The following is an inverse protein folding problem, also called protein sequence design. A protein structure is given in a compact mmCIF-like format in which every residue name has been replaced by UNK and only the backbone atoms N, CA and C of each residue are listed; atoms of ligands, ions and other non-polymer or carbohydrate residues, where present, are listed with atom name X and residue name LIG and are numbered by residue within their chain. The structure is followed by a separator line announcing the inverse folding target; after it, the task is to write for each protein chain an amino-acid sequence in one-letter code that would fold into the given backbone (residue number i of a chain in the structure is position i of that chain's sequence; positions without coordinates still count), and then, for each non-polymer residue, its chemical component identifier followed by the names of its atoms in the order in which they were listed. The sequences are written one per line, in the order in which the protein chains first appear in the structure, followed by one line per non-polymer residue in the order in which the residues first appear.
data_IF_521143042844
#
_entry.id   IF_521143042844
#
_cell.length_a   1.000
_cell.length_b   1.000
_cell.length_c   1.000
_cell.angle_alpha   90.00
_cell.angle_beta   90.00
_cell.angle_gamma   90.00
#
_symmetry.space_group_name_H-M   'P 1'
#
loop_
_entity.id
_entity.type
_entity.pdbx_description
1 polymer ?
#
# COMPACT_ATOMS: atom_id res chain seq x y z
N UNK A 1 21.96 24.35 35.59
CA UNK A 1 21.79 25.11 36.88
C UNK A 1 22.50 26.52 36.47
N UNK A 2 21.40 27.44 36.60
CA UNK A 2 21.60 29.36 36.32
C UNK A 2 20.97 29.94 37.57
N UNK A 3 22.26 30.96 38.13
CA UNK A 3 21.53 32.07 38.92
C UNK A 3 21.05 32.92 38.37
N UNK A 4 19.82 33.58 38.51
CA UNK A 4 18.42 34.53 38.04
C UNK A 4 18.81 35.61 39.44
N UNK A 5 18.45 36.78 39.29
CA UNK A 5 18.55 37.78 40.05
C UNK A 5 17.99 37.56 41.54
N UNK A 6 17.47 36.86 41.83
CA UNK A 6 16.74 36.59 42.43
C UNK A 6 17.13 34.83 43.83
N UNK A 7 18.25 33.90 42.76
CA UNK A 7 18.50 32.74 43.61
C UNK A 7 18.84 32.13 42.45
N UNK A 8 19.20 30.82 42.96
CA UNK A 8 19.54 29.66 42.10
C UNK A 8 18.28 28.98 41.10
N UNK A 9 18.47 28.25 40.24
CA UNK A 9 17.26 27.40 39.22
C UNK A 9 17.86 26.39 38.74
N UNK A 10 17.50 24.96 39.33
CA UNK A 10 17.91 24.24 38.82
C UNK A 10 17.28 23.29 37.21
N UNK A 11 16.39 24.57 36.64
CA UNK A 11 15.57 24.33 35.10
C UNK A 11 16.60 25.37 34.27
N UNK A 12 17.22 25.06 33.03
CA UNK A 12 17.86 25.95 32.48
C UNK A 12 16.42 26.33 31.72
N UNK A 13 15.91 27.89 32.52
CA UNK A 13 15.21 28.34 31.65
C UNK A 13 15.57 29.28 30.79
N UNK A 14 16.29 28.53 29.05
CA UNK A 14 16.20 29.34 28.10
C UNK A 14 15.90 28.94 26.97
N UNK A 15 14.45 28.70 27.35
CA UNK A 15 13.29 28.57 26.12
C UNK A 15 12.01 28.89 27.24
N UNK A 16 11.95 29.67 28.41
CA UNK A 16 10.70 30.40 29.09
C UNK A 16 9.75 31.42 28.45
N UNK A 17 9.08 30.41 27.54
CA UNK A 17 7.97 31.81 26.66
C UNK A 17 6.82 31.92 27.70
N UNK A 18 6.74 33.17 27.75
CA UNK A 18 5.56 34.36 28.55
C UNK A 18 4.03 33.46 27.99
N UNK A 19 3.32 32.96 28.67
CA UNK A 19 1.84 32.57 28.94
C UNK A 19 1.13 33.62 28.88
N UNK A 20 -0.02 34.34 28.55
CA UNK A 20 -0.82 35.35 28.74
C UNK A 20 -1.81 34.45 30.26
N UNK A 21 -2.56 33.54 30.78
CA UNK A 21 -2.86 32.84 31.26
C UNK A 21 -2.44 31.50 31.83
N UNK A 22 -2.53 31.01 33.35
CA UNK A 22 -2.15 30.20 33.80
C UNK A 22 -3.20 28.77 33.13
N UNK A 23 -4.79 29.12 32.94
CA UNK A 23 -5.34 28.93 31.94
C UNK A 23 -5.22 28.04 30.70
N UNK A 24 -5.03 28.70 29.68
CA UNK A 24 -4.15 28.82 28.53
C UNK A 24 -2.90 28.01 28.34
N UNK A 25 -2.08 28.00 29.60
CA UNK A 25 -0.91 27.22 29.52
C UNK A 25 -1.09 25.65 30.00
N UNK A 26 -2.22 25.58 31.06
CA UNK A 26 -3.07 24.42 31.56
C UNK A 26 -3.94 23.41 30.31
N UNK A 27 -4.61 24.33 29.76
CA UNK A 27 -5.20 23.79 28.58
C UNK A 27 -4.21 23.56 27.28
N UNK A 28 -3.54 24.24 26.99
CA UNK A 28 -2.24 23.73 26.09
C UNK A 28 -1.87 22.30 26.07
N UNK A 29 -0.79 22.70 27.39
CA UNK A 29 -0.76 21.27 28.27
C UNK A 29 -1.28 19.93 28.22
N UNK A 30 -2.26 20.09 29.11
CA UNK A 30 -3.07 18.71 29.29
C UNK A 30 -3.73 18.55 27.71
N UNK A 31 -3.78 19.19 27.14
CA UNK A 31 -5.09 18.88 25.75
C UNK A 31 -4.10 18.29 24.95
N UNK A 32 -2.23 18.62 25.10
CA UNK A 32 -1.21 17.74 24.18
C UNK A 32 -1.11 16.37 24.49
N UNK A 33 -0.85 16.42 26.15
CA UNK A 33 -1.17 15.15 26.53
C UNK A 33 -2.22 13.95 26.61
N UNK A 34 -3.53 14.59 26.80
CA UNK A 34 -4.58 13.66 26.46
C UNK A 34 -4.76 13.07 24.68
N UNK A 35 -4.38 14.39 23.55
CA UNK A 35 -4.52 14.08 22.68
C UNK A 35 -2.95 12.34 21.99
N UNK A 36 -1.73 13.08 22.61
CA UNK A 36 -0.85 12.33 22.21
C UNK A 36 -1.53 10.63 22.96
N UNK A 37 -2.24 10.59 24.09
CA UNK A 37 -2.38 9.43 24.56
C UNK A 37 -3.89 8.92 23.96
N UNK A 38 -4.48 9.39 23.23
CA UNK A 38 -5.40 9.11 22.02
C UNK A 38 -4.71 8.80 21.44
N UNK A 39 -3.72 9.32 20.66
CA UNK A 39 -3.18 8.85 19.21
C UNK A 39 -2.64 7.63 19.51
N UNK A 40 -1.91 7.11 20.80
CA UNK A 40 -0.95 6.11 20.94
C UNK A 40 -1.72 5.13 20.93
N UNK A 41 -2.81 5.34 21.87
CA UNK A 41 -3.89 3.91 22.29
C UNK A 41 -4.88 3.70 20.54
N UNK A 42 -4.91 4.52 19.96
CA UNK A 42 -5.96 4.64 18.38
C UNK A 42 -4.71 3.96 17.33
N UNK A 43 -3.61 4.33 17.31
CA UNK A 43 -2.37 3.74 16.52
C UNK A 43 -2.40 2.35 17.20
N UNK A 44 -1.95 2.25 18.39
CA UNK A 44 -1.77 0.58 18.30
C UNK A 44 -2.95 -0.23 18.41
N UNK A 45 -4.08 0.33 18.58
CA UNK A 45 -5.46 -0.31 18.31
C UNK A 45 -5.24 -0.75 16.75
N UNK A 46 -5.34 0.38 16.41
CA UNK A 46 -5.29 0.06 14.15
C UNK A 46 -4.00 -0.65 13.93
N UNK A 47 -2.86 -0.68 14.54
CA UNK A 47 -1.57 -1.80 14.24
C UNK A 47 -1.66 -3.08 14.47
N UNK A 48 -2.43 -3.19 15.73
CA UNK A 48 -2.63 -4.69 16.23
C UNK A 48 -3.40 -5.81 15.25
N UNK A 49 -4.62 -4.50 14.52
CA UNK A 49 -5.67 -5.15 13.71
C UNK A 49 -5.66 -5.52 12.56
N UNK A 50 -4.85 -4.71 11.74
CA UNK A 50 -4.59 -4.21 10.57
C UNK A 50 -2.68 -6.00 10.69
N UNK A 51 -2.32 -6.10 11.18
CA UNK A 51 -1.21 -6.70 11.44
C UNK A 51 -1.78 -8.48 11.73
N UNK A 52 -2.91 -8.50 12.42
CA UNK A 52 -4.14 -9.65 12.18
C UNK A 52 -4.81 -10.08 11.24
N UNK A 53 -5.13 -9.46 10.13
CA UNK A 53 -5.70 -9.12 9.13
C UNK A 53 -4.35 -9.92 7.94
N UNK A 54 -3.90 -8.75 7.83
CA UNK A 54 -2.28 -9.08 7.01
C UNK A 54 -1.66 -10.54 7.35
N UNK A 55 -1.37 -11.08 7.97
CA UNK A 55 -1.02 -11.79 8.05
C UNK A 55 -1.93 -13.30 7.97
N UNK A 56 -3.17 -13.21 7.95
CA UNK A 56 -4.39 -14.52 7.65
C UNK A 56 -3.96 -14.00 6.07
N UNK A 57 -4.40 -13.30 5.52
CA UNK A 57 -4.35 -12.83 3.87
C UNK A 57 -3.02 -13.67 3.30
N UNK A 58 -2.05 -12.96 4.16
CA UNK A 58 -0.78 -13.51 3.33
C UNK A 58 -0.44 -15.13 3.05
N UNK A 59 -0.65 -15.84 4.28
CA UNK A 59 -1.09 -17.31 4.70
C UNK A 59 -2.63 -17.88 3.63
N UNK A 60 -3.31 -16.86 3.43
CA UNK A 60 -4.14 -17.13 2.10
C UNK A 60 -3.81 -17.48 1.06
N UNK A 61 -3.04 -16.57 0.49
CA UNK A 61 -2.43 -15.99 -0.60
C UNK A 61 -1.13 -17.02 -0.64
N UNK A 62 -0.53 -17.66 -0.13
CA UNK A 62 1.07 -18.33 -0.19
C UNK A 62 -0.39 -20.00 -0.53
N UNK A 63 -1.18 -20.10 0.65
CA UNK A 63 -1.92 -21.68 0.15
C UNK A 63 -2.66 -21.69 -1.42
N UNK A 64 -3.06 -20.28 -2.33
CA UNK A 64 -3.43 -20.62 -3.50
C UNK A 64 -2.36 -20.65 -4.59
N UNK A 65 -1.20 -19.78 -3.96
CA UNK A 65 0.32 -19.80 -4.68
C UNK A 65 0.81 -21.37 -4.94
N UNK A 66 0.85 -21.72 -4.01
CA UNK A 66 1.13 -23.85 -3.75
C UNK A 66 0.33 -24.59 -4.28
N UNK A 67 -1.51 -24.35 -4.62
CA UNK A 67 -2.09 -24.78 -5.60
C UNK A 67 -1.93 -24.41 -6.67
N UNK A 68 -1.58 -23.50 -7.31
CA UNK A 68 -1.41 -22.90 -8.54
C UNK A 68 -0.06 -23.67 -9.23
N UNK A 69 0.99 -24.16 -7.93
CA UNK A 69 2.19 -24.55 -8.42
C UNK A 69 2.33 -26.06 -8.50
N UNK A 70 1.39 -26.36 -7.87
CA UNK A 70 0.80 -27.93 -8.49
C UNK A 70 0.06 -27.79 -9.50
N UNK A 71 -0.42 -27.14 -9.80
CA UNK A 71 -1.63 -27.14 -11.45
C UNK A 71 -0.69 -26.57 -12.63
N UNK A 72 0.88 -26.17 -11.90
CA UNK A 72 1.53 -26.00 -13.26
C UNK A 72 2.39 -27.07 -13.79
N UNK A 73 2.41 -28.30 -12.95
CA UNK A 73 2.68 -29.96 -13.97
C UNK A 73 1.31 -30.52 -14.55
N UNK A 74 0.21 -29.54 -14.89
CA UNK A 74 -1.13 -29.81 -15.42
C UNK A 74 -0.58 -30.27 -16.52
N UNK A 75 0.64 -29.48 -17.68
CA UNK A 75 1.12 -29.40 -19.03
C UNK A 75 1.86 -30.44 -19.31
N UNK A 76 2.76 -30.65 -18.14
CA UNK A 76 3.41 -31.99 -18.41
C UNK A 76 2.61 -33.50 -18.62
N UNK A 77 1.18 -33.06 -17.86
CA UNK A 77 0.32 -34.62 -17.91
C UNK A 77 0.02 -34.24 -19.46
N UNK A 78 -0.21 -33.60 -19.79
CA UNK A 78 -0.59 -33.58 -21.02
C UNK A 78 0.40 -33.80 -22.04
N UNK A 79 1.24 -33.56 -22.36
CA UNK A 79 2.59 -33.74 -22.87
C UNK A 79 2.85 -35.60 -22.93
N UNK A 80 2.80 -35.75 -21.55
CA UNK A 80 2.88 -37.65 -21.64
C UNK A 80 1.60 -38.47 -22.08
N UNK A 81 0.69 -37.72 -21.93
CA UNK A 81 -0.57 -38.25 -22.60
C UNK A 81 -0.72 -38.38 -23.82
N UNK A 82 -0.13 -37.06 -24.68
CA UNK A 82 -0.57 -37.34 -26.03
C UNK A 82 0.64 -38.58 -26.33
N UNK A 83 2.08 -38.55 -25.70
CA UNK A 83 2.99 -39.02 -26.34
C UNK A 83 3.06 -40.90 -25.96
N UNK A 84 2.44 -41.12 -24.80
CA UNK A 84 1.36 -42.33 -24.87
C UNK A 84 -0.01 -42.64 -25.69
N UNK A 85 -0.06 -41.60 -26.33
CA UNK A 85 -0.88 -41.94 -27.00
C UNK A 85 -0.68 -42.66 -28.83
N UNK A 86 0.11 -41.53 -28.69
CA UNK A 86 0.85 -41.64 -30.33
C UNK A 86 1.77 -42.93 -30.46
N UNK A 87 2.35 -43.25 -29.13
CA UNK A 87 3.28 -44.31 -29.11
C UNK A 87 2.38 -45.87 -28.69
N UNK A 88 1.09 -45.67 -28.56
CA UNK A 88 0.86 -46.71 -28.06
C UNK A 88 1.03 -48.01 -28.58
N UNK A 89 0.96 -48.41 -29.97
CA UNK A 89 0.79 -49.20 -30.99
C UNK A 89 2.54 -49.87 -30.64
N UNK A 90 3.67 -49.14 -29.40
CA UNK A 90 4.61 -49.54 -29.21
C UNK A 90 4.45 -50.57 -27.83
N UNK A 91 3.10 -50.54 -27.11
CA UNK A 91 3.07 -50.98 -25.84
C UNK A 91 2.98 -52.85 -25.77
N UNK A 92 3.47 -53.12 -24.52
CA UNK A 92 3.08 -54.48 -24.43
C UNK A 92 2.52 -54.73 -22.82
N UNK A 93 2.54 -55.80 -22.68
CA UNK A 93 1.53 -56.31 -20.93
C UNK A 93 2.56 -56.38 -20.54
N UNK A 94 2.72 -55.36 -18.94
CA UNK A 94 3.44 -55.68 -17.86
C UNK A 94 4.57 -54.48 -18.24
N UNK A 95 4.41 -53.94 -19.16
CA UNK A 95 5.61 -52.76 -19.53
C UNK A 95 5.97 -51.67 -18.28
N UNK A 96 7.16 -51.74 -17.91
CA UNK A 96 6.49 -50.20 -17.13
C UNK A 96 8.61 -50.26 -16.55
N UNK A 97 9.28 -48.98 -17.13
CA UNK A 97 8.67 -48.06 -17.87
C UNK A 97 8.92 -48.07 -19.50
N UNK A 98 7.69 -47.48 -20.06
CA UNK A 98 8.01 -47.00 -21.65
C UNK A 98 8.31 -46.02 -21.87
N UNK A 99 9.91 -46.21 -22.72
CA UNK A 99 10.04 -44.81 -23.30
C UNK A 99 10.11 -44.46 -24.86
N UNK A 100 9.56 -42.96 -24.65
CA UNK A 100 9.24 -42.95 -25.96
C UNK A 100 10.16 -41.62 -26.68
N UNK A 101 9.91 -40.68 -28.12
CA UNK A 101 10.86 -39.88 -27.85
C UNK A 101 9.45 -38.98 -28.21
N UNK A 102 10.22 -37.85 -27.07
CA UNK A 102 9.36 -36.21 -26.46
C UNK A 102 9.38 -35.36 -28.58
N UNK A 103 8.00 -35.16 -28.89
CA UNK A 103 8.04 -34.56 -29.85
C UNK A 103 8.26 -32.74 -30.14
N UNK A 104 9.20 -31.90 -29.01
CA UNK A 104 9.97 -31.22 -29.11
C UNK A 104 11.19 -31.67 -29.32
N UNK A 105 11.42 -32.22 -28.42
CA UNK A 105 13.22 -32.65 -28.51
C UNK A 105 13.62 -33.33 -28.81
N UNK A 106 13.04 -34.60 -29.37
CA UNK A 106 13.49 -35.82 -30.34
C UNK A 106 14.20 -36.84 -29.29
N UNK A 107 14.57 -35.89 -28.11
CA UNK A 107 15.33 -37.19 -27.15
C UNK A 107 14.57 -38.10 -26.30
N UNK A 108 14.98 -39.66 -26.07
CA UNK A 108 13.84 -40.10 -25.53
C UNK A 108 13.36 -40.15 -24.01
N UNK A 109 12.19 -40.36 -24.02
CA UNK A 109 11.50 -39.79 -22.65
C UNK A 109 10.58 -40.90 -22.01
N UNK A 110 11.42 -41.37 -20.99
CA UNK A 110 10.46 -42.87 -19.99
C UNK A 110 9.62 -42.16 -19.19
N UNK A 111 8.16 -43.27 -19.73
CA UNK A 111 6.74 -42.05 -19.27
C UNK A 111 6.50 -43.96 -18.38
N UNK A 112 6.41 -43.70 -17.10
CA UNK A 112 5.48 -44.65 -16.30
C UNK A 112 4.23 -44.97 -16.09
N UNK A 113 4.20 -46.58 -16.48
CA UNK A 113 2.66 -46.92 -16.40
C UNK A 113 2.60 -47.53 -15.86
N UNK A 114 1.47 -47.95 -14.91
CA UNK A 114 0.95 -48.75 -14.09
C UNK A 114 0.96 -50.27 -14.66
N UNK A 115 1.81 -51.18 -13.98
CA UNK A 115 1.04 -52.50 -14.68
C UNK A 115 0.34 -53.19 -14.94
N UNK A 116 -1.10 -52.43 -13.84
CA UNK A 116 -2.67 -53.58 -14.57
C UNK A 116 -3.06 -52.47 -15.69
N UNK A 117 -2.67 -51.52 -15.69
CA UNK A 117 -2.90 -50.43 -17.27
C UNK A 117 -2.29 -50.30 -18.37
N UNK A 118 -3.20 -50.40 -19.58
CA UNK A 118 -2.71 -50.13 -20.80
C UNK A 118 -2.50 -48.76 -21.07
N UNK A 119 -1.13 -48.51 -21.96
CA UNK A 119 -0.99 -47.27 -22.50
C UNK A 119 -2.11 -46.24 -22.32
N UNK A 120 -3.16 -46.62 -23.22
CA UNK A 120 -4.72 -46.07 -23.64
C UNK A 120 -4.84 -45.70 -22.02
N UNK A 121 -4.94 -46.21 -21.23
CA UNK A 121 -5.48 -45.91 -20.04
C UNK A 121 -5.18 -45.32 -19.26
N UNK A 122 -3.76 -45.65 -19.34
CA UNK A 122 -3.37 -44.12 -18.58
C UNK A 122 -2.83 -43.00 -19.53
N UNK A 123 -2.61 -42.67 -20.22
CA UNK A 123 -3.05 -41.34 -21.08
C UNK A 123 -4.33 -41.23 -21.02
N UNK A 124 -5.42 -41.66 -20.73
CA UNK A 124 -6.67 -41.07 -19.97
C UNK A 124 -6.78 -40.79 -18.43
N UNK A 125 -6.14 -41.59 -18.19
CA UNK A 125 -6.10 -41.26 -16.80
C UNK A 125 -5.03 -39.51 -16.57
N UNK A 126 -4.23 -39.50 -17.39
CA UNK A 126 -3.21 -37.98 -17.39
C UNK A 126 -4.00 -37.50 -17.58
N UNK A 127 -4.94 -37.18 -18.84
CA UNK A 127 -6.00 -36.34 -19.22
C UNK A 127 -7.34 -35.79 -18.61
N UNK A 128 -7.44 -36.87 -17.65
CA UNK A 128 -8.32 -36.65 -16.60
C UNK A 128 -7.48 -35.76 -15.47
N UNK A 129 -6.34 -36.05 -15.66
CA UNK A 129 -5.86 -34.96 -14.28
C UNK A 129 -5.39 -33.60 -14.93
N UNK A 130 -4.88 -33.65 -16.09
CA UNK A 130 -5.36 -32.37 -16.61
C UNK A 130 -6.04 -31.51 -16.77
N UNK A 131 -7.05 -31.77 -17.23
CA UNK A 131 -8.36 -31.55 -16.88
C UNK A 131 -8.84 -30.96 -15.46
N UNK A 132 -8.74 -31.83 -14.30
CA UNK A 132 -8.97 -31.19 -13.43
C UNK A 132 -8.07 -30.47 -12.79
N UNK A 133 -6.63 -30.64 -13.08
CA UNK A 133 -5.70 -29.72 -12.79
C UNK A 133 -6.03 -27.70 -13.65
N UNK A 134 -6.74 -28.42 -14.36
CA UNK A 134 -6.32 -27.47 -15.49
C UNK A 134 -7.76 -26.08 -15.01
N UNK A 135 -8.43 -27.15 -14.39
CA UNK A 135 -10.11 -26.62 -13.61
C UNK A 135 -9.86 -25.83 -11.90
N UNK A 136 -9.15 -26.49 -11.68
CA UNK A 136 -8.75 -26.22 -10.55
C UNK A 136 -7.85 -24.32 -10.66
N UNK A 137 -6.76 -24.52 -11.82
CA UNK A 137 -6.15 -23.34 -11.80
C UNK A 137 -7.44 -22.13 -11.95
N UNK A 138 -8.24 -22.41 -13.12
CA UNK A 138 -8.91 -21.02 -13.67
C UNK A 138 -9.91 -20.73 -12.52
N UNK A 139 -10.23 -22.04 -11.62
CA UNK A 139 -11.24 -21.42 -10.16
C UNK A 139 -10.02 -20.61 -8.98
N UNK A 140 -8.78 -20.98 -8.99
CA UNK A 140 -8.04 -20.13 -7.99
C UNK A 140 -7.50 -18.99 -8.30
N UNK A 141 -6.90 -18.99 -9.63
CA UNK A 141 -6.31 -17.89 -10.41
C UNK A 141 -6.94 -16.20 -10.16
N UNK A 142 -8.25 -15.89 -9.93
CA UNK A 142 -9.13 -15.43 -9.72
C UNK A 142 -9.47 -15.05 -8.56
N UNK A 143 -9.15 -16.05 -7.22
CA UNK A 143 -9.46 -15.72 -5.55
C UNK A 143 -7.66 -14.97 -5.36
N UNK A 144 -6.98 -15.79 -6.04
CA UNK A 144 -5.53 -14.97 -5.79
C UNK A 144 -5.51 -13.65 -5.83
N UNK A 145 -5.60 -13.47 -7.33
CA UNK A 145 -6.03 -11.64 -7.77
C UNK A 145 -6.42 -10.93 -6.96
N UNK A 146 -8.20 -11.62 -6.37
CA UNK A 146 -8.84 -10.78 -5.47
C UNK A 146 -7.88 -11.22 -3.84
N UNK A 147 -7.63 -11.61 -3.34
CA UNK A 147 -6.75 -11.45 -1.91
C UNK A 147 -5.50 -10.74 -2.38
N UNK A 148 -4.77 -10.91 -3.35
CA UNK A 148 -3.43 -9.62 -3.99
C UNK A 148 -4.01 -8.47 -3.76
N UNK A 149 -5.15 -8.13 -4.45
CA UNK A 149 -5.56 -6.79 -4.52
C UNK A 149 -5.81 -6.44 -3.13
N UNK A 150 -6.81 -7.20 -2.18
CA UNK A 150 -6.99 -6.52 -0.91
C UNK A 150 -5.68 -6.99 0.08
N UNK A 151 -4.60 -7.67 0.18
CA UNK A 151 -3.22 -7.19 0.39
C UNK A 151 -2.82 -5.87 0.08
N UNK A 152 -2.45 -5.65 -1.46
CA UNK A 152 -2.27 -4.74 -1.77
C UNK A 152 -2.74 -3.48 -0.96
N UNK A 153 -4.40 -3.32 -0.94
CA UNK A 153 -4.68 -2.09 -0.26
C UNK A 153 -4.46 -2.21 1.06
N UNK A 154 -4.33 -3.15 1.96
CA UNK A 154 -4.39 -2.98 3.44
C UNK A 154 -2.58 -2.92 3.34
N UNK A 155 -1.38 -3.21 2.97
CA UNK A 155 -0.41 -2.80 2.58
C UNK A 155 -0.57 -1.06 2.77
N UNK A 156 -1.09 -0.38 1.70
CA UNK A 156 -0.87 0.90 1.65
C UNK A 156 -1.89 1.76 2.60
N UNK A 157 -2.56 1.29 3.59
CA UNK A 157 -2.99 1.77 4.73
C UNK A 157 -1.96 0.89 5.97
N UNK A 158 -1.40 0.62 6.42
CA UNK A 158 -0.43 -0.21 6.90
C UNK A 158 0.90 1.26 6.73
N UNK A 159 1.31 1.30 5.26
CA UNK A 159 2.28 2.65 5.03
C UNK A 159 1.79 3.88 5.75
N UNK A 160 0.50 4.19 5.24
CA UNK A 160 0.11 5.66 5.97
C UNK A 160 0.40 5.62 6.97
N UNK A 161 0.10 4.30 8.21
CA UNK A 161 0.04 4.40 9.29
C UNK A 161 1.50 4.20 9.93
N UNK A 162 2.64 3.97 9.28
CA UNK A 162 3.73 3.90 9.55
C UNK A 162 4.49 5.20 9.23
N UNK A 163 3.74 5.89 8.51
CA UNK A 163 4.84 7.51 8.55
C UNK A 163 4.33 8.70 9.67
N UNK A 164 2.92 8.46 10.37
CA UNK A 164 2.79 8.73 11.39
C UNK A 164 3.42 8.18 12.72
N UNK A 165 4.69 8.39 12.88
CA UNK A 165 5.52 7.56 13.92
C UNK A 165 5.14 8.14 15.40
N UNK A 166 5.29 9.62 15.03
CA UNK A 166 4.68 10.25 16.81
C UNK A 166 3.78 11.40 16.23
N UNK A 167 3.18 12.22 17.57
CA UNK A 167 2.21 13.20 17.85
C UNK A 167 3.04 14.00 17.42
N UNK A 168 3.00 15.10 16.24
CA UNK A 168 3.60 16.29 16.10
C UNK A 168 2.53 17.64 15.57
N UNK A 169 1.73 17.46 15.10
CA UNK A 169 0.60 18.00 14.64
C UNK A 169 -0.85 17.74 15.14
N UNK A 170 -2.24 18.62 15.76
CA UNK A 170 -3.44 17.98 15.82
C UNK A 170 -3.99 17.11 14.10
N UNK A 171 -3.62 17.48 13.66
CA UNK A 171 -3.82 16.89 12.06
C UNK A 171 -3.17 15.44 12.32
N UNK A 172 -2.40 14.93 12.66
CA UNK A 172 -1.97 13.76 12.58
C UNK A 172 -3.13 12.19 13.06
N UNK A 173 -3.52 13.24 14.90
CA UNK A 173 -4.48 12.52 15.10
C UNK A 173 -5.99 12.64 14.16
N UNK A 174 -6.07 13.32 13.58
CA UNK A 174 -7.43 13.75 12.49
C UNK A 174 -7.03 12.21 11.54
N UNK A 175 -5.79 12.03 10.97
CA UNK A 175 -5.48 11.44 10.47
C UNK A 175 -5.86 9.90 10.68
N UNK A 176 -5.33 9.26 11.57
CA UNK A 176 -5.84 8.29 12.61
C UNK A 176 -7.38 8.09 12.44
N UNK A 177 -8.13 8.96 12.82
CA UNK A 177 -9.30 8.73 13.10
C UNK A 177 -10.03 8.27 11.43
N UNK A 178 -9.21 9.03 10.64
CA UNK A 178 -10.08 8.98 9.01
C UNK A 178 -9.34 7.62 8.90
N UNK A 179 -8.04 7.10 9.12
CA UNK A 179 -8.23 5.58 8.77
C UNK A 179 -8.82 4.74 9.40
N UNK A 180 -9.16 4.82 10.68
CA UNK A 180 -10.84 4.19 11.42
C UNK A 180 -11.67 4.35 11.21
N UNK A 181 -12.15 5.12 10.71
CA UNK A 181 -13.05 5.10 9.68
C UNK A 181 -13.39 4.58 8.51
N UNK A 182 -12.70 4.84 7.96
CA UNK A 182 -12.27 3.80 6.40
C UNK A 182 -12.01 2.28 6.83
N UNK A 183 -11.25 1.94 7.62
CA UNK A 183 -11.13 0.46 8.42
C UNK A 183 -12.45 0.06 8.68
N UNK A 184 -13.77 1.35 9.06
CA UNK A 184 -14.59 0.43 9.37
C UNK A 184 -15.56 0.40 8.39
N UNK A 185 -15.71 1.49 7.57
CA UNK A 185 -16.89 1.27 6.57
C UNK A 185 -16.28 0.24 5.86
N UNK A 186 -15.10 -0.10 5.55
CA UNK A 186 -14.70 -1.57 4.47
C UNK A 186 -14.96 -2.81 4.87
N UNK A 187 -15.45 -2.51 6.31
CA UNK A 187 -15.69 -4.05 7.31
C UNK A 187 -14.06 -4.62 7.81
N UNK A 188 -13.12 -4.45 7.95
CA UNK A 188 -12.54 -4.77 8.86
C UNK A 188 -12.22 -4.59 10.27
N UNK A 189 -12.62 -3.32 10.60
CA UNK A 189 -12.71 -2.88 12.18
C UNK A 189 -14.49 -3.18 12.62
N UNK A 190 -14.82 -3.12 13.69
CA UNK A 190 -15.95 -3.39 14.53
C UNK A 190 -15.91 -1.99 15.10
N UNK A 191 -17.41 -1.42 15.25
CA UNK A 191 -17.63 -0.13 16.55
C UNK A 191 -17.76 -0.74 17.42
N UNK A 192 -16.66 -0.45 18.52
CA UNK A 192 -17.48 -0.97 20.11
C UNK A 192 -18.55 -0.07 20.27
N UNK A 193 -18.88 1.17 19.93
CA UNK A 193 -19.87 1.98 20.39
C UNK A 193 -20.28 3.06 19.73
N UNK A 194 -20.28 2.81 18.19
CA UNK A 194 -20.61 4.21 17.00
C UNK A 194 -21.95 4.04 17.12
N UNK A 195 -22.24 4.98 18.02
CA UNK A 195 -23.80 5.73 17.77
C UNK A 195 -24.62 6.60 16.49
N UNK A 196 -24.94 6.11 16.05
CA UNK A 196 -25.72 6.65 15.23
C UNK A 196 -25.36 7.83 14.83
N UNK A 197 -25.48 8.51 15.85
CA UNK A 197 -25.63 10.45 16.01
C UNK A 197 -24.28 10.55 15.30
N UNK A 198 -23.01 10.23 15.40
CA UNK A 198 -21.75 10.47 15.43
C UNK A 198 -21.24 10.42 13.88
N UNK A 199 -21.66 9.26 13.26
CA UNK A 199 -22.17 9.53 11.80
C UNK A 199 -22.80 10.77 11.09
N UNK A 200 -23.54 11.55 11.55
CA UNK A 200 -24.28 12.77 10.96
C UNK A 200 -23.31 13.93 10.90
N UNK A 201 -22.90 14.02 12.45
CA UNK A 201 -22.07 14.68 12.82
C UNK A 201 -20.48 14.71 12.05
N UNK A 202 -19.91 13.65 12.19
CA UNK A 202 -18.51 13.18 10.88
C UNK A 202 -18.67 14.26 9.64
N UNK A 203 -20.10 13.11 8.58
CA UNK A 203 -19.90 13.37 7.43
C UNK A 203 -20.66 15.42 7.05
N UNK A 204 -21.18 15.73 7.84
CA UNK A 204 -21.60 17.01 7.93
C UNK A 204 -19.92 17.88 8.36
N UNK A 205 -19.53 17.56 9.20
CA UNK A 205 -17.79 18.24 9.49
C UNK A 205 -17.01 18.23 8.41
N UNK A 206 -17.44 16.94 7.31
CA UNK A 206 -16.59 16.54 5.82
C UNK A 206 -16.87 17.33 5.27
N UNK A 207 -18.47 17.98 4.91
CA UNK A 207 -19.02 18.22 3.67
C UNK A 207 -19.03 20.20 3.81
N UNK A 208 -18.63 20.19 5.00
CA UNK A 208 -18.24 21.96 5.53
C UNK A 208 -16.90 22.50 5.02
N UNK A 209 -15.71 21.55 5.06
CA UNK A 209 -14.32 21.67 5.18
C UNK A 209 -14.04 22.34 3.38
N UNK A 210 -13.18 23.40 3.79
CA UNK A 210 -12.71 23.57 2.09
C UNK A 210 -11.41 22.83 1.71
N UNK A 211 -11.10 22.20 0.74
CA UNK A 211 -10.10 20.73 0.31
C UNK A 211 -8.85 21.39 0.97
N UNK A 212 -8.42 22.35 1.00
CA UNK A 212 -7.22 23.96 1.77
C UNK A 212 -7.25 23.68 2.87
N UNK A 213 -8.62 22.59 3.90
CA UNK A 213 -8.50 22.77 5.11
C UNK A 213 -8.31 21.40 5.67
N UNK A 214 -8.08 20.44 5.05
CA UNK A 214 -8.47 18.86 5.08
C UNK A 214 -6.98 18.18 5.61
N UNK A 215 -6.09 19.25 6.35
CA UNK A 215 -5.03 18.71 6.42
C UNK A 215 -3.48 17.86 5.57
N UNK A 216 -3.76 18.35 4.54
CA UNK A 216 -2.60 17.59 3.57
C UNK A 216 -0.96 18.35 4.52
N UNK A 217 -0.20 17.06 4.27
CA UNK A 217 1.10 17.55 4.68
C UNK A 217 2.00 18.72 3.59
N UNK A 218 1.92 20.01 3.92
CA UNK A 218 2.30 21.03 2.62
C UNK A 218 3.73 21.14 2.82
N UNK A 219 4.69 21.16 2.08
CA UNK A 219 6.30 21.53 1.61
C UNK A 219 6.33 22.56 0.26
N UNK A 220 7.06 23.33 0.66
CA UNK A 220 7.62 24.28 -0.71
C UNK A 220 9.05 23.14 -1.26
N UNK A 221 8.93 23.59 -3.09
CA UNK A 221 10.12 22.96 -3.45
C UNK A 221 11.24 24.05 -3.67
N UNK A 222 12.62 23.56 -3.69
CA UNK A 222 13.40 24.79 -3.47
C UNK A 222 13.41 26.23 -4.52
N UNK A 223 12.44 26.32 -5.53
CA UNK A 223 12.13 27.53 -6.09
C UNK A 223 10.49 27.76 -5.95
N UNK A 224 9.93 27.23 -4.50
CA UNK A 224 9.14 27.68 -4.28
C UNK A 224 8.05 26.91 -4.65
N UNK A 225 7.45 26.34 -5.35
CA UNK A 225 6.55 25.58 -6.03
C UNK A 225 5.14 24.88 -4.74
N UNK A 226 4.16 24.91 -4.31
CA UNK A 226 4.02 23.74 -3.22
C UNK A 226 3.75 22.91 -3.27
N UNK A 227 4.00 22.03 -2.56
CA UNK A 227 3.63 20.51 -2.40
C UNK A 227 2.31 20.25 -1.75
N UNK A 228 1.46 19.39 -1.77
CA UNK A 228 0.72 18.34 -1.39
C UNK A 228 1.12 17.33 -0.80
N UNK A 229 1.03 16.62 -0.02
CA UNK A 229 1.45 15.04 0.32
C UNK A 229 0.35 14.51 1.57
N UNK A 230 -0.59 13.09 0.95
CA UNK A 230 -1.52 12.67 1.40
C UNK A 230 -0.99 12.22 2.62
N UNK A 231 -1.89 12.41 4.01
CA UNK A 231 -1.70 11.57 5.08
C UNK A 231 -2.58 10.04 4.94
N UNK A 232 -3.45 10.15 4.48
CA UNK A 232 -4.11 9.14 4.30
C UNK A 232 -4.86 8.46 2.94
N UNK A 233 -5.56 7.69 2.77
CA UNK A 233 -5.86 7.06 1.12
C UNK A 233 -7.59 7.79 0.67
N UNK A 234 -8.29 8.93 2.07
CA UNK A 234 -9.00 9.43 1.78
C UNK A 234 -8.27 10.65 1.30
N UNK A 235 -7.32 11.10 1.51
CA UNK A 235 -6.60 12.70 1.18
C UNK A 235 -6.14 11.92 -0.08
N UNK A 236 -5.68 10.82 -0.56
CA UNK A 236 -4.68 10.61 -1.65
C UNK A 236 -5.84 10.74 -2.82
N UNK A 237 -7.06 10.07 -2.62
CA UNK A 237 -8.30 10.60 -3.37
C UNK A 237 -8.39 11.70 -3.87
N UNK A 238 -8.81 12.17 -2.45
CA UNK A 238 -9.13 14.08 -2.48
C UNK A 238 -8.38 14.78 -3.24
N UNK A 239 -6.83 14.27 -2.88
CA UNK A 239 -5.75 15.10 -3.93
C UNK A 239 -6.14 15.03 -5.77
N UNK A 240 -6.58 13.80 -5.83
CA UNK A 240 -6.76 13.52 -7.18
C UNK A 240 -7.86 14.04 -7.74
N UNK A 241 -9.21 13.48 -7.02
CA UNK A 241 -10.38 14.29 -7.57
C UNK A 241 -11.29 15.65 -7.55
N UNK A 242 -10.39 15.97 -6.46
CA UNK A 242 -10.94 17.77 -6.24
C UNK A 242 -9.87 18.44 -6.17
N UNK A 243 -8.33 18.29 -5.83
CA UNK A 243 -7.58 19.45 -5.72
C UNK A 243 -6.68 19.19 -6.56
N UNK A 244 -6.50 18.29 -7.63
CA UNK A 244 -5.57 18.71 -8.50
C UNK A 244 -5.89 19.10 -9.74
N UNK A 245 -5.50 20.19 -10.36
CA UNK A 245 -5.69 21.31 -11.32
C UNK A 245 -5.18 19.91 -12.82
N UNK A 246 -5.23 20.59 -14.06
CA UNK A 246 -4.60 19.75 -15.58
C UNK A 246 -3.15 20.04 -15.41
N UNK A 247 -2.87 21.29 -14.57
CA UNK A 247 -1.48 21.75 -14.99
C UNK A 247 -0.15 20.96 -13.44
N UNK A 248 -1.20 20.21 -12.87
CA UNK A 248 -0.48 19.91 -11.79
C UNK A 248 0.07 18.68 -12.23
N UNK A 249 1.25 17.89 -11.13
CA UNK A 249 1.87 16.72 -11.42
C UNK A 249 2.32 16.05 -10.30
N UNK A 250 1.04 14.62 -10.72
CA UNK A 250 1.02 13.58 -9.50
C UNK A 250 2.24 13.20 -9.35
N UNK A 251 2.63 12.47 -8.20
CA UNK A 251 4.12 11.48 -7.88
C UNK A 251 3.24 10.02 -7.01
N UNK A 252 4.05 9.22 -7.15
CA UNK A 252 3.61 8.11 -6.30
C UNK A 252 5.04 7.09 -6.22
N UNK A 253 5.23 6.69 -5.04
CA UNK A 253 6.10 5.47 -5.57
C UNK A 253 5.96 4.47 -6.39
N UNK A 254 6.86 3.39 -7.63
CA UNK A 254 6.15 2.33 -8.37
C UNK A 254 6.34 1.13 -8.02
N UNK A 255 4.98 1.06 -7.66
CA UNK A 255 4.87 -0.61 -7.36
C UNK A 255 5.21 -1.12 -5.79
N UNK A 256 5.41 0.48 -4.73
CA UNK A 256 5.14 0.63 -3.37
C UNK A 256 4.75 1.15 -3.03
N UNK A 257 3.69 0.55 -1.92
CA UNK A 257 2.99 1.04 -1.31
C UNK A 257 3.12 2.78 -0.67
N UNK A 258 2.71 3.66 -0.77
CA UNK A 258 2.91 5.19 -0.35
C UNK A 258 1.93 6.25 -0.59
N UNK A 259 2.11 7.58 0.24
CA UNK A 259 1.19 8.58 -0.26
C UNK A 259 1.30 9.33 -1.79
N UNK A 260 0.11 9.47 -1.80
CA UNK A 260 0.04 10.57 -3.36
C UNK A 260 0.72 11.87 -3.26
N UNK A 261 1.09 12.26 -3.72
CA UNK A 261 2.26 13.54 -3.66
C UNK A 261 1.82 14.64 -5.01
N UNK A 262 1.48 15.86 -4.79
CA UNK A 262 0.96 16.36 -5.90
C UNK A 262 1.85 17.94 -5.95
N UNK A 263 2.27 18.09 -6.69
CA UNK A 263 3.31 19.35 -7.13
C UNK A 263 2.30 19.96 -8.13
N UNK A 264 2.09 21.25 -6.87
CA UNK A 264 1.11 22.32 -7.91
C UNK A 264 1.88 23.66 -8.51
N UNK A 265 1.73 23.41 -9.68
CA UNK A 265 1.83 24.36 -10.89
C UNK A 265 0.78 25.15 -11.71
N UNK A 266 1.03 26.63 -11.43
CA UNK A 266 0.46 27.55 -12.67
C UNK A 266 0.30 27.22 -14.24
N UNK A 267 -0.55 28.07 -14.89
CA UNK A 267 -0.44 28.20 -16.43
C UNK A 267 1.12 28.79 -16.71
N UNK A 268 1.53 27.81 -17.81
CA UNK A 268 3.20 28.27 -17.89
C UNK A 268 4.40 28.07 -16.98
N UNK A 269 3.64 27.33 -15.78
CA UNK A 269 4.80 27.07 -14.97
C UNK A 269 5.48 25.49 -15.14
N UNK A 270 6.77 25.85 -15.69
CA UNK A 270 7.61 24.63 -15.36
C UNK A 270 8.47 23.98 -14.50
N UNK A 271 8.34 22.62 -14.16
CA UNK A 271 9.28 22.13 -12.61
C UNK A 271 10.50 22.12 -12.98
N UNK A 272 11.31 22.38 -12.55
CA UNK A 272 13.05 22.44 -12.58
C UNK A 272 13.45 21.06 -12.03
N UNK A 273 14.36 20.08 -13.03
CA UNK A 273 14.82 18.80 -12.24
C UNK A 273 14.94 19.17 -10.82
N UNK A 274 15.61 19.87 -9.83
CA UNK A 274 15.60 19.99 -8.81
C UNK A 274 14.42 20.06 -8.19
N UNK A 275 13.52 20.88 -8.47
CA UNK A 275 12.17 20.42 -8.21
C UNK A 275 11.31 19.24 -8.27
N UNK A 276 11.25 18.48 -9.36
CA UNK A 276 10.94 17.21 -9.75
C UNK A 276 11.54 15.83 -8.79
N UNK A 277 13.11 16.34 -8.66
CA UNK A 277 13.77 15.85 -7.68
C UNK A 277 13.39 15.46 -5.91
N UNK A 278 13.13 16.96 -5.51
CA UNK A 278 12.58 16.57 -3.99
C UNK A 278 11.24 16.85 -3.94
N UNK A 279 10.19 16.38 -5.28
CA UNK A 279 9.13 15.69 -4.90
C UNK A 279 9.51 14.37 -4.74
N UNK A 280 10.34 13.89 -5.98
CA UNK A 280 10.38 12.23 -5.57
C UNK A 280 11.25 12.21 -4.11
N UNK A 281 11.83 12.70 -4.29
CA UNK A 281 12.55 12.31 -2.68
C UNK A 281 11.34 12.53 -1.49
N UNK A 282 10.19 13.40 -1.64
CA UNK A 282 9.06 13.59 -0.41
C UNK A 282 8.57 11.99 -0.75
N UNK A 283 7.87 11.74 -2.13
CA UNK A 283 7.22 10.63 -2.48
C UNK A 283 8.36 9.49 -1.88
N UNK A 284 8.88 9.09 -1.92
CA UNK A 284 10.19 8.09 -1.66
C UNK A 284 10.16 8.01 -0.23
N UNK A 285 10.26 9.26 0.58
CA UNK A 285 10.05 9.36 1.85
C UNK A 285 8.49 9.39 2.62
N UNK A 286 7.62 9.17 2.28
CA UNK A 286 6.31 9.01 3.02
C UNK A 286 5.70 7.79 1.88
N UNK A 287 6.86 6.32 1.51
CA UNK A 287 6.61 5.43 1.25
C UNK A 287 7.00 4.03 2.03
N UNK A 288 6.50 2.95 1.56
CA UNK A 288 7.18 1.94 2.46
C UNK A 288 8.59 1.64 2.43
N UNK A 289 9.14 2.11 1.38
CA UNK A 289 10.94 2.31 1.15
C UNK A 289 11.00 3.99 1.97
N UNK A 290 10.46 4.17 2.79
CA UNK A 290 11.45 5.32 3.43
C UNK A 290 13.08 5.05 3.93
N UNK A 291 13.40 3.88 4.03
CA UNK A 291 14.65 3.22 4.80
C UNK A 291 15.57 2.83 3.35
N UNK A 292 15.12 2.75 2.20
CA UNK A 292 16.17 2.53 1.08
C UNK A 292 16.67 3.56 0.23
N UNK A 293 17.65 3.35 0.03
CA UNK A 293 18.47 4.68 -0.79
C UNK A 293 18.32 5.20 -1.61
N UNK A 294 17.65 4.86 -3.06
CA UNK A 294 16.81 4.74 -3.75
C UNK A 294 15.87 3.93 -3.73
N UNK A 295 14.65 4.58 -4.56
CA UNK A 295 13.69 4.22 -4.74
C UNK A 295 12.71 5.21 -6.02
N UNK A 296 12.05 4.10 -6.98
CA UNK A 296 11.75 4.36 -8.44
C UNK A 296 10.60 5.28 -7.93
N UNK A 297 10.47 6.27 -8.42
CA UNK A 297 9.00 7.31 -8.23
C UNK A 297 8.24 7.76 -9.69
N UNK A 298 6.77 7.20 -9.71
CA UNK A 298 6.74 7.63 -11.33
C UNK A 298 6.04 8.99 -10.74
N UNK A 299 5.82 9.81 -12.16
CA UNK A 299 5.36 11.23 -11.81
C UNK A 299 3.98 11.27 -13.30
N UNK A 300 3.08 11.69 -13.29
CA UNK A 300 1.91 11.76 -14.23
C UNK A 300 1.21 13.17 -14.29
N UNK A 301 0.40 13.43 -15.41
CA UNK A 301 -0.50 14.53 -15.02
C UNK A 301 -1.62 13.80 -14.25
N UNK A 302 -2.52 14.70 -13.43
CA UNK A 302 -3.50 14.14 -12.99
C UNK A 302 -4.85 12.83 -13.72
N UNK A 303 -4.58 14.01 -14.89
CA UNK A 303 -5.57 13.78 -16.02
C UNK A 303 -5.30 12.53 -16.49
N UNK A 304 -4.16 11.91 -16.12
CA UNK A 304 -3.77 10.38 -16.88
C UNK A 304 -3.95 9.34 -15.58
N UNK A 305 -4.39 9.87 -14.82
CA UNK A 305 -4.76 8.63 -13.02
C UNK A 305 -5.75 8.63 -12.80
N UNK A 306 -6.58 7.56 -12.89
CA UNK A 306 -8.13 7.25 -12.61
C UNK A 306 -8.53 6.56 -11.40
N UNK A 307 -9.30 6.47 -10.86
CA UNK A 307 -9.66 5.58 -9.69
C UNK A 307 -11.10 4.47 -10.82
N UNK A 308 -10.82 3.17 -11.08
CA UNK A 308 -11.69 2.39 -11.61
C UNK A 308 -12.81 2.42 -10.43
N UNK A 309 -14.27 2.07 -10.81
CA UNK A 309 -15.51 2.10 -10.33
C UNK A 309 -15.27 0.34 -9.10
N UNK A 310 -15.33 0.71 -8.29
CA UNK A 310 -15.77 0.15 -6.98
C UNK A 310 -13.91 -0.84 -6.53
N UNK A 311 -13.50 0.06 -6.94
CA UNK A 311 -11.84 -0.06 -6.57
C UNK A 311 -11.61 1.36 -4.73
N UNK A 312 -11.02 0.44 -4.09
CA UNK A 312 -10.96 0.68 -2.97
C UNK A 312 -10.35 1.95 -2.86
N UNK A 313 -10.73 2.76 -1.30
CA UNK A 313 -10.30 4.25 -1.33
C UNK A 313 -8.42 4.60 -1.00
N UNK A 314 -7.93 5.14 -2.29
CA UNK A 314 -6.48 5.46 -2.55
C UNK A 314 -5.43 4.41 -3.73
N UNK A 315 -6.48 3.88 -4.06
CA UNK A 315 -6.42 2.78 -5.46
C UNK A 315 -6.56 3.32 -6.81
N UNK A 316 -5.55 3.47 -7.29
CA UNK A 316 -5.29 4.39 -8.67
C UNK A 316 -4.49 3.68 -9.94
N UNK A 317 -5.05 3.76 -11.05
CA UNK A 317 -4.67 3.09 -12.26
C UNK A 317 -4.05 4.53 -12.94
N UNK A 318 -2.80 4.36 -13.38
CA UNK A 318 -2.13 5.48 -14.26
C UNK A 318 -1.27 5.05 -15.52
N UNK A 319 -1.58 6.44 -16.54
CA UNK A 319 -0.92 6.12 -17.59
C UNK A 319 0.05 6.94 -18.02
N UNK A 320 1.12 6.99 -18.65
CA UNK A 320 1.81 7.95 -19.86
C UNK A 320 3.33 8.61 -18.28
N UNK A 321 3.43 7.62 -17.38
CA UNK A 321 4.34 7.86 -16.63
C UNK A 321 5.71 8.14 -17.01
N UNK A 322 6.28 8.86 -16.44
CA UNK A 322 7.62 8.95 -16.43
C UNK A 322 8.36 8.53 -15.03
N UNK A 323 9.48 7.65 -14.86
CA UNK A 323 10.19 7.13 -13.84
C UNK A 323 11.27 7.85 -13.67
N UNK A 324 11.27 8.60 -12.17
CA UNK A 324 12.45 9.45 -11.79
C UNK A 324 13.13 8.53 -10.07
N UNK A 325 14.46 8.78 -9.74
CA UNK A 325 14.60 7.62 -9.00
C UNK A 325 14.76 9.03 -7.72
N UNK A 326 13.89 9.06 -6.74
CA UNK A 326 14.11 9.89 -5.51
C UNK A 326 14.51 8.94 -4.06
N UNK A 327 15.36 9.60 -3.61
CA UNK A 327 16.37 9.34 -2.14
C UNK A 327 15.87 9.87 -0.68
N UNK A 328 15.16 9.07 -0.05
CA UNK A 328 14.45 9.71 1.07
C UNK A 328 14.93 10.08 1.90
N UNK A 329 16.20 9.42 1.92
CA UNK A 329 17.30 10.29 3.03
C UNK A 329 17.40 11.92 3.15
N UNK A 330 17.62 12.32 1.62
CA UNK A 330 17.95 13.63 1.66
C UNK A 330 16.45 14.84 2.06
N UNK A 331 15.51 14.18 2.38
CA UNK A 331 14.46 14.74 3.26
C UNK A 331 14.49 14.89 4.32
N UNK A 332 15.05 16.46 4.81
CA UNK A 332 14.95 16.71 6.48
C UNK A 332 13.45 16.52 6.67
N UNK A 333 13.29 15.87 8.06
CA UNK A 333 12.14 15.93 9.18
C UNK A 333 11.74 17.49 8.54
N UNK A 334 10.35 17.34 8.95
CA UNK A 334 9.96 19.04 9.19
C UNK A 334 10.47 19.31 10.56
N UNK A 335 11.21 20.50 10.77
CA UNK A 335 11.43 20.87 12.20
C UNK A 335 10.18 21.35 12.31
N UNK A 336 8.64 20.99 12.83
CA UNK A 336 8.42 22.02 13.25
C UNK A 336 8.77 22.84 13.98
N UNK A 337 8.76 24.04 12.92
CA UNK A 337 9.65 25.31 14.09
C UNK A 337 8.88 25.55 15.69
N UNK A 338 9.46 24.82 16.56
CA UNK A 338 9.43 25.45 17.69
C UNK A 338 9.23 26.65 17.91
N UNK A 339 7.64 27.08 17.60
CA UNK A 339 7.71 28.16 17.98
C UNK A 339 8.26 29.07 19.34
N UNK A 340 8.88 29.85 18.53
CA UNK A 340 10.45 29.90 19.24
C UNK A 340 10.42 29.54 20.46
N UNK A 341 11.75 28.45 20.87
CA UNK A 341 12.10 28.16 21.88
C UNK A 341 11.73 29.00 23.20
#
# INVERSE_FOLDING_TARGET
PGWAEGGYTMLDWEGAAPVADVHGLLNQYYGREIALQQFDRLKNQIQQRLKGVLDKLRLKASTFEQRLDQSAQADQHRQRADLLMAYSHQWQPGMTPMTVDDFETGAPMAIAIDPDKTAIQQAQRLYKQHQKLKRAKAAVSPLLAAVQAELAYLEQVEAALTQTQTYEEPADLEALIDIRHELIQQGYMATPDHRPSDRKASDRKASDRNPSDEGFRQRRTPDGLPVLVGRNNRQNDLLISTVATDYDLWFHTQEIPGSHVLLRLGAGDVASDRDLAYVADLAAYYSRARQSDQVPVIYTQPRHVYKPKGARPGMVIYKQETVIWGQPRRVEPQQVARADR
#
